data_IF_034269044092
#
_entry.id   IF_034269044092
#
_cell.length_a   1.000
_cell.length_b   1.000
_cell.length_c   1.000
_cell.angle_alpha   90.00
_cell.angle_beta   90.00
_cell.angle_gamma   90.00
#
_symmetry.space_group_name_H-M   'P 1'
#
loop_
_entity.id
_entity.type
_entity.pdbx_description
1 polymer ?
#
# COMPACT_ATOMS: atom_id res chain seq x y z
N UNK A 1 -15.18 40.57 -8.23
CA UNK A 1 -16.05 39.49 -7.74
C UNK A 1 -16.94 38.98 -8.61
N UNK A 2 -17.52 37.83 -9.70
CA UNK A 2 -18.59 38.23 -10.16
C UNK A 2 -19.21 37.35 -9.48
N UNK A 3 -20.80 37.61 -9.04
CA UNK A 3 -21.43 36.87 -7.99
C UNK A 3 -21.81 35.17 -9.31
N UNK A 4 -21.94 34.31 -8.45
CA UNK A 4 -22.96 32.90 -9.05
C UNK A 4 -24.01 33.32 -9.53
N UNK A 5 -24.34 33.66 -10.62
CA UNK A 5 -25.85 33.89 -11.08
C UNK A 5 -26.44 32.34 -11.85
N UNK A 6 -27.53 31.84 -11.40
CA UNK A 6 -28.40 30.94 -12.08
C UNK A 6 -27.48 29.39 -12.25
N UNK A 7 -27.32 28.76 -11.11
CA UNK A 7 -27.76 27.74 -10.89
C UNK A 7 -28.87 27.28 -11.03
N UNK A 8 -29.65 25.98 -11.86
CA UNK A 8 -30.74 25.66 -12.44
C UNK A 8 -30.75 24.95 -10.80
N UNK A 9 -32.09 25.31 -10.61
CA UNK A 9 -33.30 24.34 -8.65
C UNK A 9 -32.73 23.07 -9.18
N UNK A 10 -32.51 22.00 -10.47
CA UNK A 10 -31.98 20.72 -10.43
C UNK A 10 -30.37 20.39 -10.04
N UNK A 11 -29.93 21.33 -10.19
CA UNK A 11 -28.70 21.64 -9.27
C UNK A 11 -28.68 21.85 -8.37
N UNK A 12 -29.35 23.03 -7.66
CA UNK A 12 -29.24 23.24 -6.26
C UNK A 12 -29.60 21.73 -5.17
N UNK A 13 -31.09 21.26 -5.86
CA UNK A 13 -31.59 19.93 -5.14
C UNK A 13 -30.58 19.06 -4.72
N UNK A 14 -29.51 18.89 -6.27
CA UNK A 14 -28.72 17.82 -6.13
C UNK A 14 -27.36 17.99 -5.20
N UNK A 15 -27.12 19.16 -4.97
CA UNK A 15 -25.94 19.91 -3.89
C UNK A 15 -26.69 20.05 -2.66
N UNK A 16 -27.69 20.26 -2.27
CA UNK A 16 -28.06 19.67 -0.92
C UNK A 16 -28.38 18.49 -0.57
N UNK A 17 -28.22 17.32 -1.72
CA UNK A 17 -28.42 15.85 -1.43
C UNK A 17 -27.13 15.05 -0.72
N UNK A 18 -25.52 16.34 -1.34
CA UNK A 18 -24.36 16.13 -1.13
C UNK A 18 -24.14 16.68 0.32
N UNK A 19 -24.70 17.57 0.81
CA UNK A 19 -24.64 18.75 1.74
C UNK A 19 -25.24 17.44 3.07
N UNK A 20 -24.79 17.06 4.27
CA UNK A 20 -25.31 16.19 5.23
C UNK A 20 -25.09 17.20 6.15
N UNK A 21 -26.68 16.82 7.39
CA UNK A 21 -26.71 17.74 8.74
C UNK A 21 -25.68 17.62 9.55
N UNK A 22 -25.56 17.75 10.21
CA UNK A 22 -24.64 17.63 11.63
C UNK A 22 -25.27 16.79 12.58
N UNK A 23 -26.30 16.46 12.43
CA UNK A 23 -26.95 15.19 13.07
C UNK A 23 -27.05 13.96 11.81
N UNK A 24 -27.25 14.18 10.40
CA UNK A 24 -26.53 12.80 9.65
C UNK A 24 -25.08 12.65 9.80
N UNK A 25 -23.53 13.58 10.41
CA UNK A 25 -22.80 13.30 10.26
C UNK A 25 -22.54 11.98 11.57
N UNK A 26 -23.28 12.77 12.57
CA UNK A 26 -23.09 12.45 13.59
C UNK A 26 -23.59 10.69 13.93
N UNK A 27 -24.76 10.65 13.29
CA UNK A 27 -25.35 9.50 12.87
C UNK A 27 -24.28 8.40 12.11
N UNK A 28 -23.33 8.91 11.00
CA UNK A 28 -22.76 8.09 10.50
C UNK A 28 -20.91 7.86 11.14
N UNK A 29 -20.69 8.59 11.84
CA UNK A 29 -19.64 8.55 13.03
C UNK A 29 -20.07 7.02 13.80
N UNK A 30 -21.13 7.45 14.61
CA UNK A 30 -21.42 6.34 15.35
C UNK A 30 -21.92 4.96 14.72
N UNK A 31 -21.77 4.74 13.44
CA UNK A 31 -22.04 3.52 12.67
C UNK A 31 -21.18 3.14 12.22
N UNK A 32 -19.78 3.95 11.79
CA UNK A 32 -18.60 3.74 11.56
C UNK A 32 -17.53 3.30 13.10
N UNK A 33 -17.88 3.93 14.27
CA UNK A 33 -17.54 3.74 15.74
C UNK A 33 -18.41 2.04 16.00
N UNK A 34 -19.10 1.70 15.62
CA UNK A 34 -20.07 0.44 15.80
C UNK A 34 -19.07 -0.70 14.72
N UNK A 35 -18.71 -0.19 13.13
CA UNK A 35 -18.43 -1.23 12.20
C UNK A 35 -17.14 -1.23 12.46
N UNK A 36 -16.07 -0.64 13.15
CA UNK A 36 -15.02 -0.86 13.77
C UNK A 36 -14.66 -1.54 14.81
N UNK A 37 -15.28 -1.41 16.15
CA UNK A 37 -15.67 -2.17 17.46
C UNK A 37 -16.44 -3.56 17.16
N UNK A 38 -17.02 -4.13 16.13
CA UNK A 38 -16.97 -4.77 15.12
C UNK A 38 -15.84 -5.87 14.43
N UNK A 39 -14.89 -4.93 13.75
CA UNK A 39 -14.05 -5.31 12.60
C UNK A 39 -12.81 -5.87 14.15
N UNK A 40 -12.73 -5.15 15.28
CA UNK A 40 -11.76 -5.25 15.98
C UNK A 40 -11.84 -6.60 16.85
N UNK A 41 -13.49 -6.96 17.28
CA UNK A 41 -13.53 -8.15 18.06
C UNK A 41 -13.71 -9.17 17.13
N UNK A 42 -12.82 -10.22 17.76
CA UNK A 42 -12.41 -11.73 17.45
C UNK A 42 -13.45 -12.53 16.99
N UNK A 43 -14.47 -12.30 17.52
CA UNK A 43 -16.11 -12.98 17.22
C UNK A 43 -16.60 -12.49 16.04
N UNK A 44 -16.39 -11.38 15.90
CA UNK A 44 -17.65 -10.80 14.64
C UNK A 44 -16.60 -10.75 13.49
N UNK A 45 -15.20 -10.34 13.76
CA UNK A 45 -14.21 -9.78 12.70
C UNK A 45 -14.19 -10.53 10.93
N UNK A 46 -14.95 -11.95 11.17
CA UNK A 46 -14.83 -12.68 10.12
C UNK A 46 -16.37 -12.07 8.95
N UNK A 47 -17.44 -12.06 9.44
CA UNK A 47 -18.39 -11.23 9.08
C UNK A 47 -18.69 -9.88 9.12
N UNK A 48 -17.33 -9.26 9.60
CA UNK A 48 -16.97 -7.37 9.54
C UNK A 48 -17.12 -6.79 8.34
N UNK A 49 -17.92 -5.51 7.79
CA UNK A 49 -17.88 -4.78 7.04
C UNK A 49 -16.34 -4.34 7.14
N UNK A 50 -15.69 -3.19 8.05
CA UNK A 50 -14.37 -2.72 8.49
C UNK A 50 -13.80 -3.72 8.88
N UNK A 51 -12.43 -4.41 8.14
CA UNK A 51 -11.99 -5.21 9.14
C UNK A 51 -10.99 -4.99 9.85
N UNK A 52 -10.72 -3.62 9.97
CA UNK A 52 -9.74 -3.53 11.14
C UNK A 52 -8.57 -4.56 11.04
N UNK A 53 -7.21 -4.96 10.24
CA UNK A 53 -6.79 -5.97 10.34
C UNK A 53 -5.39 -4.86 10.55
N UNK A 54 -5.09 -6.31 11.64
CA UNK A 54 -3.70 -5.30 12.34
C UNK A 54 -2.30 -5.62 11.68
N UNK A 55 -1.52 -4.55 11.62
CA UNK A 55 -0.31 -4.17 10.68
C UNK A 55 1.04 -4.41 11.44
N UNK A 56 1.11 -5.15 12.48
CA UNK A 56 2.12 -5.45 13.46
C UNK A 56 3.20 -4.84 13.49
N UNK A 57 2.87 -3.18 13.26
CA UNK A 57 3.74 -1.95 13.55
C UNK A 57 3.52 -1.95 15.17
N UNK A 58 4.00 -1.80 16.21
CA UNK A 58 3.91 -1.99 17.53
C UNK A 58 4.51 -0.03 18.20
N UNK A 59 5.81 0.14 17.63
CA UNK A 59 6.09 0.97 18.33
C UNK A 59 6.10 2.47 17.58
N UNK A 60 5.64 3.74 18.13
CA UNK A 60 5.54 4.48 17.61
C UNK A 60 7.33 5.18 16.88
N UNK A 61 7.61 5.89 15.93
CA UNK A 61 9.01 6.48 15.68
C UNK A 61 9.54 7.09 16.73
N UNK A 62 10.88 7.30 17.54
CA UNK A 62 11.33 7.90 18.19
C UNK A 62 11.91 9.68 17.59
N UNK A 63 12.39 9.17 16.61
CA UNK A 63 12.81 10.46 15.20
C UNK A 63 14.40 10.47 15.40
N UNK A 64 15.01 9.17 15.79
CA UNK A 64 16.76 9.18 15.95
C UNK A 64 16.79 7.86 15.10
N UNK A 65 15.75 7.31 14.01
CA UNK A 65 15.86 6.40 13.41
C UNK A 65 17.18 6.98 12.13
N UNK A 66 18.13 5.43 12.40
CA UNK A 66 19.72 5.88 10.96
C UNK A 66 19.59 4.76 10.78
N UNK A 67 20.11 5.18 8.86
CA UNK A 67 20.13 3.63 8.16
C UNK A 67 19.79 4.43 6.82
N UNK A 68 19.91 3.39 6.14
CA UNK A 68 19.06 3.31 4.66
C UNK A 68 18.28 2.31 4.35
N UNK A 69 17.12 2.84 4.04
CA UNK A 69 16.01 1.83 3.59
C UNK A 69 15.16 1.97 2.05
N UNK A 70 14.81 0.92 1.66
CA UNK A 70 13.89 0.62 0.16
C UNK A 70 13.02 0.89 0.70
N UNK A 71 11.82 1.94 -0.09
CA UNK A 71 10.49 1.83 -0.33
C UNK A 71 9.81 0.92 -1.11
N UNK A 72 9.38 -0.09 -1.15
CA UNK A 72 8.40 -0.21 -2.45
C UNK A 72 6.93 0.14 -2.54
N UNK A 73 6.10 1.04 -3.12
CA UNK A 73 4.77 1.43 -3.14
C UNK A 73 4.20 0.96 -4.63
N UNK A 74 3.42 -0.16 -4.58
CA UNK A 74 2.58 -0.57 -5.64
C UNK A 74 1.02 -0.55 -4.86
N UNK A 75 0.79 0.27 -5.24
CA UNK A 75 -1.02 0.56 -5.37
C UNK A 75 -2.06 1.03 -6.90
N UNK A 76 -1.73 1.28 -7.75
CA UNK A 76 -1.82 1.61 -8.92
C UNK A 76 -1.55 1.22 -10.48
N UNK A 77 -1.51 2.10 -11.75
CA UNK A 77 -1.26 1.61 -13.10
C UNK A 77 0.25 2.14 -12.95
N UNK A 78 1.15 2.69 -11.81
CA UNK A 78 2.53 2.61 -11.78
C UNK A 78 2.95 2.64 -9.74
N UNK A 79 4.01 1.90 -9.77
CA UNK A 79 4.70 1.61 -8.92
C UNK A 79 5.75 2.64 -8.68
N UNK A 80 6.40 2.84 -6.89
CA UNK A 80 7.41 3.51 -7.10
C UNK A 80 8.37 2.58 -5.79
N UNK A 81 9.78 3.00 -6.68
CA UNK A 81 10.76 2.54 -5.43
C UNK A 81 11.33 4.00 -4.80
N UNK A 82 11.81 3.67 -3.50
CA UNK A 82 12.20 4.27 -3.02
C UNK A 82 13.36 4.44 -1.90
N UNK A 83 14.53 5.15 -2.24
CA UNK A 83 15.88 5.29 -1.11
C UNK A 83 15.56 6.32 -0.18
N UNK A 84 15.17 5.67 1.29
CA UNK A 84 15.66 6.79 1.99
C UNK A 84 17.09 6.59 3.28
N UNK A 85 17.55 7.49 3.47
CA UNK A 85 18.98 7.48 4.08
C UNK A 85 18.44 8.37 5.37
N UNK A 86 18.77 8.31 6.20
CA UNK A 86 18.26 9.04 7.79
C UNK A 86 19.38 8.90 8.27
N UNK A 87 20.07 9.89 8.80
CA UNK A 87 20.92 10.66 9.51
C UNK A 87 20.39 11.03 11.04
N UNK A 88 21.42 12.21 11.79
CA UNK A 88 21.06 12.61 13.10
C UNK A 88 20.81 13.88 12.36
N UNK A 89 20.93 14.27 11.33
CA UNK A 89 20.72 15.80 10.75
C UNK A 89 18.88 15.75 9.63
N UNK A 90 18.91 14.86 9.64
CA UNK A 90 17.47 14.00 8.54
C UNK A 90 17.81 13.11 7.46
N UNK A 91 16.59 12.86 7.06
CA UNK A 91 16.65 11.60 6.26
C UNK A 91 16.10 12.46 4.63
N UNK A 92 17.08 12.06 3.49
CA UNK A 92 16.86 12.49 2.24
C UNK A 92 16.09 10.87 1.79
N UNK A 93 16.05 11.56 0.81
CA UNK A 93 14.77 10.38 -0.33
C UNK A 93 14.83 10.78 -1.58
N UNK A 94 15.20 10.05 -2.08
CA UNK A 94 14.99 9.76 -3.79
C UNK A 94 14.24 8.18 -4.14
N UNK A 95 13.63 8.78 -5.35
CA UNK A 95 12.29 8.18 -5.79
C UNK A 95 12.30 7.66 -7.30
N UNK A 96 11.90 6.52 -7.82
CA UNK A 96 11.45 6.61 -9.34
C UNK A 96 10.37 5.53 -9.30
N UNK A 97 9.60 6.13 -10.31
CA UNK A 97 8.39 5.63 -10.95
C UNK A 97 8.26 4.83 -11.69
N UNK A 98 7.52 3.43 -12.00
CA UNK A 98 7.72 2.63 -12.71
C UNK A 98 6.39 2.44 -13.21
N UNK A 99 6.19 2.72 -14.38
CA UNK A 99 4.63 2.35 -15.27
C UNK A 99 4.20 0.25 -14.76
N UNK A 100 3.16 0.19 -14.94
CA UNK A 100 2.75 -1.18 -14.81
C UNK A 100 1.84 -0.97 -16.09
N UNK A 101 2.15 -1.97 -17.20
CA UNK A 101 1.41 -1.89 -18.73
C UNK A 101 0.46 -2.94 -18.10
N UNK A 102 -0.71 -2.75 -18.71
CA UNK A 102 -2.01 -3.55 -19.05
C UNK A 102 -2.02 -5.18 -19.02
N UNK A 103 -0.98 -5.22 -19.60
CA UNK A 103 -0.55 -7.30 -19.74
C UNK A 103 -0.36 -7.59 -18.61
N UNK A 104 0.69 -6.50 -17.83
CA UNK A 104 1.47 -6.83 -16.46
C UNK A 104 0.16 -7.02 -15.48
N UNK A 105 -1.13 -6.00 -15.50
CA UNK A 105 -1.88 -6.06 -14.63
C UNK A 105 -3.42 -7.19 -14.54
N UNK A 106 -3.22 -7.92 -16.45
CA UNK A 106 -4.16 -8.68 -16.42
C UNK A 106 -2.89 -10.09 -16.60
N UNK A 107 -2.17 -9.98 -16.18
CA UNK A 107 -1.28 -11.26 -16.66
C UNK A 107 -0.60 -12.34 -15.48
N UNK A 108 0.04 -12.83 -15.50
CA UNK A 108 0.68 -13.83 -14.43
C UNK A 108 1.11 -13.45 -13.19
N UNK A 109 0.64 -13.65 -12.11
CA UNK A 109 1.73 -12.78 -10.80
C UNK A 109 2.74 -13.13 -10.95
N UNK A 110 3.66 -13.93 -11.29
CA UNK A 110 5.24 -14.50 -11.32
C UNK A 110 6.11 -13.56 -12.55
N UNK A 111 5.15 -12.84 -13.63
CA UNK A 111 5.61 -11.83 -14.88
C UNK A 111 5.37 -10.93 -14.10
N UNK A 112 4.93 -10.25 -13.34
CA UNK A 112 4.44 -9.09 -12.58
C UNK A 112 5.26 -8.71 -11.09
N UNK A 113 5.63 -9.83 -10.41
CA UNK A 113 6.86 -9.73 -9.42
C UNK A 113 7.93 -9.53 -9.82
N UNK A 114 8.45 -10.48 -11.09
CA UNK A 114 9.61 -10.55 -11.66
C UNK A 114 9.65 -9.06 -12.68
N UNK A 115 8.69 -8.46 -12.78
CA UNK A 115 8.60 -7.04 -13.38
C UNK A 115 9.40 -6.27 -12.26
N UNK A 116 8.89 -6.11 -11.29
CA UNK A 116 8.52 -5.23 -9.81
C UNK A 116 10.35 -5.82 -9.26
N UNK A 117 10.85 -6.83 -9.32
CA UNK A 117 11.81 -7.25 -9.49
C UNK A 117 13.25 -6.59 -9.94
N UNK A 118 13.09 -6.60 -11.08
CA UNK A 118 14.12 -6.03 -12.10
C UNK A 118 14.27 -4.67 -11.73
N UNK A 119 13.16 -3.83 -11.96
CA UNK A 119 13.26 -2.32 -11.58
C UNK A 119 13.68 -1.51 -10.46
N UNK A 120 13.46 -2.55 -9.17
CA UNK A 120 14.34 -2.62 -8.40
C UNK A 120 15.49 -3.03 -8.10
N UNK A 121 15.94 -3.98 -9.07
CA UNK A 121 17.53 -3.70 -9.18
C UNK A 121 18.30 -2.67 -10.32
N UNK A 122 17.28 -2.52 -11.15
CA UNK A 122 17.88 -1.27 -12.06
C UNK A 122 18.11 -0.05 -11.37
N UNK A 123 16.88 0.35 -9.79
CA UNK A 123 16.92 1.18 -8.75
C UNK A 123 18.26 1.11 -8.04
N UNK A 124 18.65 0.26 -7.47
CA UNK A 124 19.64 -0.17 -6.67
C UNK A 124 21.18 -0.13 -7.01
N UNK A 125 21.26 -0.55 -8.22
CA UNK A 125 22.18 0.00 -9.30
C UNK A 125 22.53 1.42 -9.44
N UNK A 126 21.14 1.85 -9.76
CA UNK A 126 21.45 3.63 -10.02
C UNK A 126 21.71 4.56 -9.22
N UNK A 127 21.28 3.79 -7.41
CA UNK A 127 22.01 4.16 -6.72
C UNK A 127 23.55 4.30 -6.01
N UNK A 128 23.86 3.18 -7.05
CA UNK A 128 25.36 2.81 -6.22
C UNK A 128 25.61 2.19 -4.91
N UNK A 129 24.35 1.11 -4.96
CA UNK A 129 24.26 0.58 -3.43
C UNK A 129 23.80 -1.12 -3.84
N UNK A 130 24.53 -1.66 -4.52
CA UNK A 130 24.16 -3.27 -5.38
C UNK A 130 25.30 -4.04 -4.00
N UNK A 131 26.00 -3.40 -3.39
CA UNK A 131 26.80 -4.37 -2.30
C UNK A 131 26.54 -4.73 -0.92
N UNK A 132 25.44 -2.92 -1.12
CA UNK A 132 25.15 -2.87 0.58
C UNK A 132 23.63 -3.75 1.01
N UNK A 133 23.65 -4.41 2.17
CA UNK A 133 22.20 -5.06 2.47
C UNK A 133 21.49 -4.15 3.05
N UNK A 134 20.08 -3.96 1.89
CA UNK A 134 19.10 -3.27 2.42
C UNK A 134 18.18 -3.87 2.38
N UNK A 135 17.11 -3.37 3.75
CA UNK A 135 16.41 -3.59 4.04
C UNK A 135 15.05 -2.37 3.98
N UNK A 136 14.07 -3.65 2.87
CA UNK A 136 12.96 -2.88 2.66
C UNK A 136 11.58 -2.78 3.09
N UNK A 137 10.75 -1.88 3.29
CA UNK A 137 9.41 -1.88 3.54
C UNK A 137 8.34 -2.08 2.41
N UNK A 138 8.09 -3.08 1.88
CA UNK A 138 6.84 -3.37 0.91
C UNK A 138 5.88 -2.02 0.99
N UNK A 139 5.01 -1.37 0.58
CA UNK A 139 3.61 -0.79 0.74
C UNK A 139 2.85 -1.34 -0.26
N UNK A 140 2.12 -2.18 -0.04
CA UNK A 140 1.05 -2.88 -1.14
C UNK A 140 -0.10 -2.34 -0.86
N UNK A 141 -0.58 -1.42 -1.71
CA UNK A 141 -2.47 -1.20 -1.80
C UNK A 141 -3.46 -1.66 -1.91
N UNK A 142 -3.29 -2.93 -1.93
CA UNK A 142 -4.32 -3.88 -1.71
C UNK A 142 -4.97 -4.47 -0.59
N UNK A 143 -6.19 -5.27 -0.28
CA UNK A 143 -6.34 -5.86 0.94
C UNK A 143 -6.18 -6.86 1.46
N UNK A 144 -4.98 -7.27 1.98
CA UNK A 144 -4.10 -7.84 2.38
C UNK A 144 -4.38 -8.35 4.22
N UNK A 145 -4.51 -9.86 4.26
CA UNK A 145 -4.61 -10.48 5.55
C UNK A 145 -2.79 -10.47 6.04
N UNK A 146 -2.77 -9.67 6.82
CA UNK A 146 -1.55 -9.82 7.42
C UNK A 146 -1.21 -11.14 8.31
N UNK A 147 -0.21 -11.95 8.71
CA UNK A 147 0.39 -12.54 9.70
C UNK A 147 1.58 -12.65 9.93
N UNK A 148 2.21 -11.77 9.80
CA UNK A 148 3.24 -11.45 10.50
C UNK A 148 3.68 -9.74 9.89
N UNK A 149 4.68 -8.80 10.39
CA UNK A 149 5.28 -8.05 10.03
C UNK A 149 5.35 -7.93 8.62
N UNK A 150 6.24 -8.76 8.39
CA UNK A 150 6.94 -9.62 6.78
C UNK A 150 5.91 -10.43 5.78
N UNK A 151 4.97 -10.92 6.55
CA UNK A 151 3.78 -11.60 5.79
C UNK A 151 2.67 -11.52 5.78
N UNK A 152 1.59 -11.57 4.42
CA UNK A 152 0.34 -11.42 4.34
C UNK A 152 -0.01 -11.80 2.77
N UNK A 153 -1.52 -12.72 3.01
CA UNK A 153 -2.32 -13.31 1.93
C UNK A 153 -3.11 -12.07 1.37
N UNK A 154 -3.02 -11.68 0.26
CA UNK A 154 -3.70 -10.89 -1.21
C UNK A 154 -5.18 -11.73 -0.41
N UNK A 155 -5.98 -10.95 -0.46
CA UNK A 155 -7.40 -11.44 0.04
C UNK A 155 -7.88 -10.98 -1.63
N UNK A 156 -8.29 -9.65 -2.42
CA UNK A 156 -8.88 -9.79 -3.54
C UNK A 156 -7.92 -8.21 -4.23
N UNK A 157 -7.69 -8.46 -5.19
CA UNK A 157 -7.09 -7.54 -6.11
C UNK A 157 -8.10 -6.56 -6.21
N UNK A 158 -7.94 -5.06 -6.34
CA UNK A 158 -9.17 -3.62 -6.30
C UNK A 158 -8.36 -2.99 -7.35
N UNK A 159 -8.70 -1.85 -8.04
CA UNK A 159 -8.00 -1.21 -8.41
C UNK A 159 -7.43 -1.13 -9.85
N UNK A 160 -8.44 -2.40 -10.52
CA UNK A 160 -8.14 -2.68 -11.89
C UNK A 160 -6.86 -3.48 -11.99
N UNK A 161 -6.37 -4.21 -11.04
CA UNK A 161 -5.49 -5.50 -11.45
C UNK A 161 -6.31 -6.85 -10.87
N UNK A 162 -5.61 -7.40 -11.63
CA UNK A 162 -6.25 -9.01 -11.94
C UNK A 162 -5.29 -9.89 -12.37
N UNK A 163 -4.46 -10.01 -11.20
CA UNK A 163 -2.88 -10.82 -11.95
C UNK A 163 -3.01 -12.40 -11.23
N UNK A 164 -2.83 -12.86 -12.20
CA UNK A 164 -3.26 -14.34 -12.11
C UNK A 164 -2.83 -15.17 -11.17
N UNK A 165 -3.09 -16.13 -10.27
CA UNK A 165 -2.77 -16.76 -8.80
C UNK A 165 -1.77 -16.00 -7.99
N UNK A 166 -2.28 -14.61 -7.70
CA UNK A 166 -1.56 -14.31 -6.68
C UNK A 166 -2.63 -14.37 -5.53
N UNK A 167 -4.27 -13.96 -5.66
CA UNK A 167 -5.40 -13.80 -4.59
C UNK A 167 -5.12 -15.45 -3.79
N UNK A 168 -5.29 -14.91 -2.21
CA UNK A 168 -4.51 -16.24 -1.60
C UNK A 168 -3.48 -16.88 -1.39
N UNK A 169 -2.26 -15.77 -1.65
CA UNK A 169 -1.09 -16.12 -1.92
C UNK A 169 0.01 -15.21 -0.96
N UNK A 170 0.70 -15.13 -0.24
CA UNK A 170 1.45 -14.29 0.30
C UNK A 170 2.45 -13.56 -0.25
N UNK A 171 2.12 -12.39 -0.75
CA UNK A 171 2.48 -11.57 -1.48
C UNK A 171 4.20 -10.60 -1.65
N UNK A 172 4.83 -11.11 -0.27
CA UNK A 172 6.19 -10.80 0.64
C UNK A 172 6.80 -12.18 0.01
N UNK A 173 6.07 -13.34 0.52
CA UNK A 173 6.82 -14.37 -0.13
C UNK A 173 6.66 -14.85 -1.82
N UNK A 174 6.14 -14.14 -2.93
CA UNK A 174 6.51 -13.65 -4.16
C UNK A 174 7.22 -12.82 -4.59
N UNK A 175 7.38 -11.54 -3.75
CA UNK A 175 8.46 -10.44 -3.94
C UNK A 175 9.79 -11.43 -3.91
N UNK A 176 9.80 -11.95 -2.64
CA UNK A 176 11.57 -12.66 -2.14
C UNK A 176 11.59 -13.97 -3.46
N UNK A 177 10.54 -15.05 -3.68
CA UNK A 177 11.10 -15.53 -5.08
C UNK A 177 11.50 -14.75 -6.47
N UNK A 178 10.86 -13.73 -6.49
CA UNK A 178 11.20 -13.19 -7.55
C UNK A 178 12.28 -12.55 -7.56
N UNK A 179 12.70 -11.82 -6.36
CA UNK A 179 14.49 -11.45 -6.07
C UNK A 179 15.56 -12.82 -6.05
N UNK A 180 14.74 -13.62 -5.49
CA UNK A 180 16.01 -14.72 -5.96
C UNK A 180 16.23 -15.14 -7.59
N UNK A 181 15.14 -15.49 -8.54
CA UNK A 181 15.13 -15.73 -9.45
C UNK A 181 16.25 -14.77 -10.77
N UNK A 182 16.21 -13.64 -10.10
CA UNK A 182 16.91 -12.48 -10.45
C UNK A 182 18.37 -12.63 -9.88
N UNK A 183 18.70 -13.04 -9.27
CA UNK A 183 20.02 -13.33 -8.04
C UNK A 183 20.21 -12.23 -7.21
N UNK A 184 18.94 -11.55 -6.81
CA UNK A 184 19.53 -10.37 -5.82
C UNK A 184 19.56 -11.04 -4.22
N UNK A 185 20.15 -10.83 -3.75
CA UNK A 185 20.28 -11.18 -2.43
C UNK A 185 20.23 -10.42 -1.50
N UNK A 186 20.96 -9.34 -1.85
CA UNK A 186 21.13 -8.52 -0.73
C UNK A 186 20.08 -7.40 -0.48
N UNK A 187 18.90 -7.75 -0.66
CA UNK A 187 17.30 -6.85 -0.22
C UNK A 187 16.29 -7.78 0.67
N UNK A 188 16.47 -7.41 1.88
CA UNK A 188 15.54 -8.04 2.78
C UNK A 188 14.38 -8.01 3.13
N UNK A 189 13.41 -8.13 3.02
CA UNK A 189 12.16 -7.69 2.81
C UNK A 189 11.73 -7.82 4.43
N UNK A 190 11.63 -6.66 5.37
CA UNK A 190 11.08 -6.88 6.91
C UNK A 190 9.62 -6.10 7.02
N UNK A 191 9.28 -5.41 6.55
CA UNK A 191 7.97 -4.89 6.47
C UNK A 191 7.00 -5.13 5.32
N UNK A 192 5.63 -4.96 5.33
CA UNK A 192 4.59 -4.92 4.70
C UNK A 192 3.73 -4.35 5.07
N UNK A 193 3.43 -2.96 4.56
CA UNK A 193 2.52 -2.05 5.21
C UNK A 193 1.06 -1.59 3.93
N UNK A 194 0.11 -1.72 4.61
CA UNK A 194 -1.00 -0.89 3.59
C UNK A 194 -0.67 0.77 2.95
N UNK A 195 -0.89 1.13 2.44
CA UNK A 195 -0.85 2.72 1.91
C UNK A 195 -2.01 3.67 2.59
N UNK A 196 -2.65 3.31 3.60
CA UNK A 196 -3.74 4.03 4.79
C UNK A 196 -2.65 5.14 5.35
#
# INVERSE_FOLDING_TARGET
TKPIVNMSRAVVKRLWQLNPSDEALKDLMARLEAAINIGLNEHTHSDAAVKCYPTYVQDFPEGDETGKFLGLDIGGSKFRVLMISCTRDGCETHSEIYPISQSLLDGPGVVFFDYVAQCLADFVKKQDVERETLDLGLTFGFPVNQTGLAEGVLVTWTKGFNCECVEGKDVVAMLREALSRQKIMNINIVALSNDT
#
